data_IF_090200351160
#
_entry.id   IF_090200351160
#
_cell.length_a   1.000
_cell.length_b   1.000
_cell.length_c   1.000
_cell.angle_alpha   90.00
_cell.angle_beta   90.00
_cell.angle_gamma   90.00
#
_symmetry.space_group_name_H-M   'P 1'
#
loop_
_entity.id
_entity.type
_entity.pdbx_description
1 polymer ?
#
# COMPACT_ATOMS: atom_id res chain seq x y z
N UNK A 1 -17.75 -3.33 24.25
CA UNK A 1 -16.82 -3.40 25.89
C UNK A 1 -15.62 -3.31 25.12
N UNK A 2 -14.82 -2.41 25.67
CA UNK A 2 -13.63 -2.20 25.48
C UNK A 2 -12.55 -2.83 25.81
N UNK A 3 -12.13 -3.75 24.82
CA UNK A 3 -10.67 -4.50 25.30
C UNK A 3 -9.66 -3.95 25.21
N UNK A 4 -9.27 -3.90 26.39
CA UNK A 4 -8.15 -3.13 26.74
C UNK A 4 -6.71 -3.95 25.66
N UNK A 5 -5.91 -2.77 25.19
CA UNK A 5 -4.55 -3.48 24.53
C UNK A 5 -4.02 -4.79 26.03
N UNK A 6 -3.98 -6.28 25.31
CA UNK A 6 -3.24 -7.12 26.45
C UNK A 6 -1.75 -6.58 26.01
N UNK A 7 -0.96 -6.98 27.26
CA UNK A 7 0.79 -6.99 26.89
C UNK A 7 1.20 -8.61 27.56
N UNK A 8 2.27 -8.89 26.73
CA UNK A 8 3.16 -10.19 26.88
C UNK A 8 4.65 -9.90 27.04
N UNK A 9 4.92 -10.01 28.23
CA UNK A 9 6.14 -10.50 28.33
C UNK A 9 7.15 -11.86 27.65
N UNK A 10 7.70 -11.33 26.79
CA UNK A 10 9.28 -12.29 25.91
C UNK A 10 10.56 -12.01 26.58
N UNK A 11 11.02 -12.97 27.09
CA UNK A 11 12.90 -13.20 27.40
C UNK A 11 12.94 -14.00 25.99
N UNK A 12 13.91 -13.00 25.36
CA UNK A 12 14.96 -14.28 24.41
C UNK A 12 16.28 -14.81 25.00
N UNK A 13 16.38 -15.80 25.38
CA UNK A 13 17.51 -16.76 25.92
C UNK A 13 18.23 -17.44 25.25
N UNK A 14 19.29 -18.18 25.10
CA UNK A 14 20.20 -17.55 26.39
C UNK A 14 20.61 -15.80 25.59
N UNK A 15 20.75 -14.91 26.74
CA UNK A 15 21.13 -12.95 26.63
C UNK A 15 22.16 -13.46 25.96
N UNK A 16 21.93 -12.51 24.52
CA UNK A 16 23.23 -12.30 23.85
C UNK A 16 22.86 -11.45 23.54
N UNK A 17 23.96 -10.33 23.07
CA UNK A 17 23.81 -8.95 22.73
C UNK A 17 24.34 -8.80 20.95
N UNK A 18 25.04 -9.86 20.53
CA UNK A 18 25.08 -9.79 19.42
C UNK A 18 24.04 -10.58 18.44
N UNK A 19 23.14 -11.16 19.01
CA UNK A 19 22.16 -11.79 18.78
C UNK A 19 20.98 -10.70 18.51
N UNK A 20 20.63 -10.31 19.94
CA UNK A 20 19.73 -8.66 19.86
C UNK A 20 19.80 -7.93 18.74
N UNK A 21 21.23 -7.58 18.59
CA UNK A 21 21.67 -6.42 17.41
C UNK A 21 20.88 -7.03 16.42
N UNK A 22 21.13 -8.66 16.35
CA UNK A 22 20.90 -8.93 14.78
C UNK A 22 19.27 -9.04 14.95
N UNK A 23 18.54 -9.43 15.79
CA UNK A 23 17.05 -9.20 16.26
C UNK A 23 16.55 -7.98 15.60
N UNK A 24 16.94 -6.58 16.15
CA UNK A 24 16.67 -5.47 16.58
C UNK A 24 16.71 -4.92 15.03
N UNK A 25 17.51 -5.08 14.03
CA UNK A 25 18.34 -4.85 13.20
C UNK A 25 18.86 -3.32 13.42
N UNK A 26 19.57 -2.08 12.26
CA UNK A 26 20.18 -1.16 12.52
C UNK A 26 18.69 0.01 12.64
N UNK A 27 18.86 0.47 13.78
CA UNK A 27 17.34 1.49 14.51
C UNK A 27 16.41 1.07 14.44
N UNK A 28 16.79 -0.58 14.89
CA UNK A 28 15.05 -1.49 15.33
C UNK A 28 14.41 -1.42 13.89
N UNK A 29 15.29 -1.30 12.84
CA UNK A 29 13.82 -1.60 11.42
C UNK A 29 13.36 -2.93 11.30
N UNK A 30 14.02 -4.31 11.77
CA UNK A 30 13.51 -5.46 11.73
C UNK A 30 12.10 -6.09 12.75
N UNK A 31 12.02 -4.88 14.57
CA UNK A 31 11.18 -4.88 14.82
C UNK A 31 10.04 -3.89 14.70
N UNK A 32 10.67 -2.52 14.01
CA UNK A 32 9.31 -1.57 13.08
C UNK A 32 8.65 -2.57 11.97
N UNK A 33 9.28 -3.74 11.45
CA UNK A 33 8.93 -4.32 10.09
C UNK A 33 8.03 -5.62 10.59
N UNK A 34 7.92 -6.06 11.78
CA UNK A 34 7.35 -7.00 12.41
C UNK A 34 5.97 -6.63 13.23
N UNK A 35 6.20 -4.94 13.70
CA UNK A 35 4.82 -3.92 15.16
C UNK A 35 4.08 -3.93 12.96
N UNK A 36 4.46 -3.30 12.61
CA UNK A 36 3.59 -2.93 11.07
C UNK A 36 3.00 -4.15 10.51
N UNK A 37 3.52 -5.33 10.58
CA UNK A 37 2.60 -6.23 9.66
C UNK A 37 1.80 -7.24 10.88
N UNK A 38 1.79 -6.89 12.08
CA UNK A 38 1.20 -7.41 13.24
C UNK A 38 0.65 -6.76 14.00
N UNK A 39 0.49 -5.40 13.65
CA UNK A 39 -0.08 -4.01 14.13
C UNK A 39 -0.30 -4.36 15.97
N UNK A 40 0.60 -4.31 16.12
CA UNK A 40 1.13 -4.14 17.54
C UNK A 40 2.71 -3.49 17.97
N UNK A 41 2.99 -3.16 19.00
CA UNK A 41 3.67 -2.30 19.58
C UNK A 41 5.00 -3.35 20.49
N UNK A 42 5.95 -2.88 19.59
CA UNK A 42 7.05 -4.18 20.85
C UNK A 42 8.00 -2.69 21.63
N UNK A 43 8.14 -3.06 22.90
CA UNK A 43 9.15 -2.47 23.09
C UNK A 43 10.05 -3.00 23.96
N UNK A 44 11.67 -3.00 23.58
CA UNK A 44 12.79 -4.08 24.50
C UNK A 44 13.43 -3.72 25.31
N UNK A 45 13.91 -4.05 26.19
CA UNK A 45 15.04 -4.11 26.92
C UNK A 45 16.33 -4.63 26.78
N UNK A 46 17.08 -4.74 26.31
CA UNK A 46 17.98 -6.19 26.37
C UNK A 46 17.54 -7.22 26.09
N UNK A 47 17.45 -8.07 26.71
CA UNK A 47 16.98 -9.75 26.01
C UNK A 47 15.24 -9.87 26.44
N UNK A 48 14.66 -8.65 27.15
CA UNK A 48 13.47 -8.53 27.41
C UNK A 48 12.70 -8.06 26.46
N UNK A 49 11.55 -8.17 26.12
CA UNK A 49 10.46 -7.75 24.78
C UNK A 49 9.03 -7.72 25.67
N UNK A 50 8.45 -6.26 25.45
CA UNK A 50 6.66 -6.51 25.83
C UNK A 50 6.61 -5.87 24.61
N UNK A 51 5.37 -6.79 24.29
CA UNK A 51 4.53 -6.85 23.35
C UNK A 51 2.90 -6.16 23.45
N UNK A 52 2.52 -5.54 22.91
CA UNK A 52 1.13 -4.81 23.86
C UNK A 52 0.01 -4.65 22.13
N UNK A 53 -1.00 -5.33 22.23
CA UNK A 53 -1.62 -5.39 21.13
C UNK A 53 -3.02 -6.48 20.81
N UNK A 54 -3.26 -6.42 20.31
CA UNK A 54 -4.54 -7.89 19.89
C UNK A 54 -4.20 -9.40 20.51
N UNK A 55 -4.51 -9.87 21.26
CA UNK A 55 -3.98 -11.52 21.69
C UNK A 55 -3.59 -12.28 20.84
N UNK A 56 -4.46 -12.41 19.52
CA UNK A 56 -3.80 -13.05 18.56
C UNK A 56 -2.00 -12.41 17.94
N UNK A 57 -2.44 -11.33 17.58
CA UNK A 57 -0.91 -10.59 17.02
C UNK A 57 -0.10 -10.67 17.97
N UNK A 58 -0.53 -10.68 18.91
CA UNK A 58 0.77 -10.76 20.25
C UNK A 58 1.37 -12.06 20.10
N UNK A 59 0.47 -13.27 20.25
CA UNK A 59 1.11 -14.50 20.11
C UNK A 59 1.72 -14.87 18.84
N UNK A 60 1.42 -14.17 17.82
CA UNK A 60 2.22 -14.43 16.06
C UNK A 60 3.64 -13.64 16.81
N UNK A 61 3.22 -12.67 17.05
CA UNK A 61 4.78 -11.78 16.95
C UNK A 61 5.67 -12.49 18.30
N UNK A 62 5.37 -13.11 19.24
CA UNK A 62 6.56 -13.82 20.18
C UNK A 62 6.53 -14.64 19.36
N UNK A 63 6.05 -15.47 18.61
CA UNK A 63 6.36 -16.53 17.85
C UNK A 63 7.71 -16.46 16.83
N UNK A 64 7.15 -15.07 15.64
CA UNK A 64 8.16 -14.50 15.37
C UNK A 64 9.85 -14.01 15.54
N UNK A 65 8.87 -13.76 16.39
CA UNK A 65 10.45 -12.90 17.32
C UNK A 65 11.80 -13.58 18.11
N UNK A 66 11.37 -15.08 18.50
CA UNK A 66 11.58 -16.48 18.55
C UNK A 66 11.90 -17.40 17.62
N UNK A 67 11.00 -17.24 16.73
CA UNK A 67 12.03 -17.76 15.12
C UNK A 67 13.17 -16.76 14.95
N UNK A 68 13.37 -15.47 14.53
CA UNK A 68 14.31 -14.65 14.14
C UNK A 68 15.45 -14.43 15.41
N UNK A 69 14.91 -15.07 16.43
CA UNK A 69 16.31 -15.51 17.67
C UNK A 69 16.77 -16.10 17.07
N UNK A 70 16.02 -17.15 16.95
CA UNK A 70 17.09 -18.94 17.00
C UNK A 70 17.44 -18.95 15.53
N UNK A 71 17.41 -18.50 14.57
CA UNK A 71 17.73 -18.33 13.03
C UNK A 71 19.24 -17.21 13.27
N UNK A 72 18.80 -16.18 13.83
CA UNK A 72 19.95 -14.93 14.37
C UNK A 72 21.48 -15.39 15.12
N UNK A 73 21.48 -17.04 15.56
CA UNK A 73 22.29 -17.96 16.04
C UNK A 73 23.32 -18.70 14.87
N UNK A 74 22.98 -18.62 13.43
CA UNK A 74 23.24 -19.29 12.21
C UNK A 74 23.48 -17.96 10.88
N UNK A 75 22.76 -17.08 11.24
CA UNK A 75 22.50 -16.10 10.05
C UNK A 75 22.47 -14.50 10.55
N UNK A 76 23.26 -13.85 9.65
CA UNK A 76 22.82 -12.33 9.76
C UNK A 76 21.35 -12.16 8.88
N UNK A 77 20.47 -11.62 10.05
CA UNK A 77 19.18 -11.15 9.60
C UNK A 77 19.11 -10.26 8.54
N UNK A 78 18.59 -10.66 8.06
CA UNK A 78 17.77 -9.02 6.71
C UNK A 78 16.34 -8.70 6.77
N UNK A 79 15.77 -7.19 6.27
CA UNK A 79 14.66 -7.28 6.23
C UNK A 79 13.96 -8.32 5.38
N UNK A 80 14.45 -8.74 4.48
CA UNK A 80 13.89 -9.86 3.27
C UNK A 80 13.64 -11.26 4.46
N UNK A 81 14.82 -11.48 5.20
CA UNK A 81 14.38 -12.91 6.22
C UNK A 81 13.39 -13.05 7.33
N UNK A 82 13.22 -11.21 7.58
CA UNK A 82 12.31 -11.07 9.00
C UNK A 82 10.88 -10.94 7.57
N UNK A 83 10.71 -10.84 6.61
CA UNK A 83 9.26 -10.66 5.57
C UNK A 83 9.03 -12.41 5.62
N UNK A 84 10.09 -13.08 5.20
CA UNK A 84 9.82 -14.74 5.25
C UNK A 84 9.38 -15.39 6.27
N UNK A 85 10.29 -14.88 7.32
CA UNK A 85 9.64 -15.40 8.33
C UNK A 85 7.87 -14.87 9.29
N UNK A 86 7.79 -13.81 9.13
CA UNK A 86 6.31 -12.97 8.85
C UNK A 86 5.12 -14.13 8.12
N UNK A 87 6.01 -14.19 6.75
CA UNK A 87 5.04 -15.10 6.55
C UNK A 87 4.75 -16.53 6.56
N UNK A 88 5.83 -17.22 7.20
CA UNK A 88 5.64 -18.67 7.52
C UNK A 88 4.39 -18.46 9.15
N UNK A 89 4.79 -17.44 9.66
CA UNK A 89 4.29 -17.38 10.81
C UNK A 89 2.33 -17.42 10.81
N UNK A 90 2.45 -17.18 9.49
CA UNK A 90 0.68 -17.02 8.77
C UNK A 90 0.35 -15.75 9.51
N UNK A 91 0.64 -14.85 9.52
CA UNK A 91 0.44 -13.48 10.17
C UNK A 91 -0.33 -12.93 8.91
N UNK A 92 -0.64 -13.30 7.73
CA UNK A 92 -1.76 -12.76 6.71
C UNK A 92 -2.59 -13.11 7.08
N UNK A 93 -3.16 -14.23 7.87
CA UNK A 93 -4.38 -14.37 7.83
C UNK A 93 -4.50 -14.12 9.39
N UNK A 94 -4.22 -13.33 10.60
CA UNK A 94 -4.37 -12.63 11.37
C UNK A 94 -5.45 -11.47 11.35
N UNK A 95 -4.84 -11.17 10.00
CA UNK A 95 -5.08 -9.16 9.18
C UNK A 95 -6.95 -9.41 8.93
N UNK A 96 -6.76 -10.50 8.68
CA UNK A 96 -8.67 -10.82 8.24
C UNK A 96 -9.47 -10.70 9.29
N UNK A 97 -10.65 -9.77 8.88
CA UNK A 97 -11.75 -9.61 9.91
C UNK A 97 -11.93 -10.00 11.43
N UNK A 98 -13.03 -8.55 11.71
CA UNK A 98 -13.37 -8.01 13.16
C UNK A 98 -12.63 -7.61 14.37
N UNK A 99 -11.50 -6.42 14.11
CA UNK A 99 -11.44 -5.95 14.87
C UNK A 99 -11.94 -4.81 14.85
N UNK A 100 -12.48 -3.81 15.35
CA UNK A 100 -12.79 -2.42 15.12
C UNK A 100 -11.30 -1.20 14.79
N UNK A 101 -11.44 -1.16 13.09
CA UNK A 101 -9.96 -0.90 12.42
C UNK A 101 -9.77 1.13 13.53
N UNK A 102 -8.47 0.60 13.81
CA UNK A 102 -8.00 1.82 14.80
C UNK A 102 -8.37 3.17 13.96
N UNK A 103 -8.58 4.10 14.42
CA UNK A 103 -8.48 5.66 13.93
C UNK A 103 -7.23 6.01 13.53
N UNK A 104 -6.72 5.33 12.36
CA UNK A 104 -5.48 5.61 11.77
C UNK A 104 -5.74 6.94 10.98
N UNK A 105 -4.35 7.75 11.46
CA UNK A 105 -3.96 9.32 11.29
C UNK A 105 -2.80 8.82 10.11
N UNK A 106 -2.87 9.31 9.09
CA UNK A 106 -1.41 9.06 8.85
C UNK A 106 -0.97 10.47 8.66
N UNK A 107 0.51 10.48 9.34
CA UNK A 107 1.11 12.04 9.50
C UNK A 107 1.87 11.98 8.02
N UNK A 108 1.67 13.50 7.52
CA UNK A 108 2.29 13.70 6.51
C UNK A 108 3.22 15.22 7.04
N UNK A 109 4.33 15.54 6.30
CA UNK A 109 4.81 16.76 6.71
C UNK A 109 4.09 18.31 6.99
N UNK A 110 2.90 18.53 5.76
CA UNK A 110 1.87 19.52 5.60
C UNK A 110 1.07 19.14 6.60
N UNK A 111 0.95 17.98 6.90
CA UNK A 111 -0.30 18.09 7.73
C UNK A 111 -0.89 16.46 8.06
N UNK A 112 -2.21 15.78 8.54
CA UNK A 112 -2.77 14.99 9.49
C UNK A 112 -3.78 14.31 8.08
N UNK A 113 -3.41 13.42 7.50
CA UNK A 113 -4.42 12.75 6.39
C UNK A 113 -5.68 11.77 7.27
N UNK A 114 -7.16 12.36 7.47
CA UNK A 114 -7.63 11.16 8.16
C UNK A 114 -8.61 10.44 6.92
N UNK A 115 -9.32 9.40 7.19
CA UNK A 115 -10.26 8.56 6.42
C UNK A 115 -11.32 9.24 7.07
N UNK A 116 -12.24 9.07 6.23
CA UNK A 116 -13.71 9.66 6.36
C UNK A 116 -14.71 9.12 6.49
N UNK A 117 -14.67 7.53 6.71
CA UNK A 117 -15.37 6.90 6.28
C UNK A 117 -14.29 5.34 6.84
N UNK A 118 -15.47 4.34 7.28
CA UNK A 118 -14.90 3.18 7.92
C UNK A 118 -14.36 2.11 6.72
N UNK A 119 -14.90 2.19 5.60
CA UNK A 119 -13.87 1.68 4.19
C UNK A 119 -12.59 2.59 3.56
N UNK A 120 -12.25 3.80 4.58
CA UNK A 120 -11.16 4.46 3.65
C UNK A 120 -10.17 3.79 5.21
N UNK A 121 -10.94 3.98 6.55
CA UNK A 121 -10.13 3.46 7.75
C UNK A 121 -9.25 1.78 7.57
N UNK A 122 -10.17 0.92 7.33
CA UNK A 122 -10.03 -0.22 6.65
C UNK A 122 -9.00 -0.37 5.77
N UNK A 123 -8.83 0.07 4.44
CA UNK A 123 -8.36 0.46 3.32
C UNK A 123 -6.72 1.04 4.02
N UNK A 124 -6.90 2.03 4.49
CA UNK A 124 -5.30 2.41 5.07
C UNK A 124 -4.96 1.61 6.26
N UNK A 125 -5.37 0.84 7.33
CA UNK A 125 -5.19 -0.60 7.42
C UNK A 125 -4.65 -1.34 6.87
N UNK A 126 -5.32 -1.81 5.92
CA UNK A 126 -4.89 -3.09 5.19
C UNK A 126 -3.44 -2.32 4.09
N UNK A 127 -3.58 -1.44 4.00
CA UNK A 127 -2.50 -1.03 2.68
C UNK A 127 -1.01 -0.78 3.90
N UNK A 128 -0.97 -0.62 5.33
CA UNK A 128 -0.07 -0.71 6.16
C UNK A 128 0.46 -2.22 6.75
N UNK A 129 -0.61 -3.49 6.56
CA UNK A 129 -0.11 -4.79 6.54
C UNK A 129 -0.15 -5.61 6.13
N UNK A 130 -0.65 -5.47 4.95
CA UNK A 130 -0.29 -6.43 3.99
C UNK A 130 0.49 -5.56 2.58
N UNK A 131 1.48 -6.72 1.90
CA UNK A 131 1.93 -6.34 0.85
C UNK A 131 1.62 -6.08 -0.43
N UNK A 132 0.06 -6.80 -0.84
CA UNK A 132 -0.45 -6.42 -1.95
C UNK A 132 -2.05 -6.33 -1.56
N UNK A 133 -2.32 -4.70 -1.79
CA UNK A 133 -4.01 -4.19 -1.71
C UNK A 133 -4.32 -3.50 -3.10
N UNK A 134 -5.23 -4.49 -2.92
CA UNK A 134 -6.58 -3.71 -3.93
C UNK A 134 -7.15 -2.64 -3.53
N UNK A 135 -7.53 -1.41 -3.48
CA UNK A 135 -8.77 -0.16 -3.91
C UNK A 135 -9.25 0.10 -5.10
N UNK A 136 -10.40 -0.76 -4.83
CA UNK A 136 -11.46 -0.98 -6.01
C UNK A 136 -12.66 -0.53 -5.93
N UNK A 137 -13.45 0.45 -6.67
CA UNK A 137 -14.71 1.67 -6.67
C UNK A 137 -14.76 2.70 -7.35
N UNK A 138 -15.61 3.62 -7.28
CA UNK A 138 -15.91 4.45 -8.19
C UNK A 138 -15.17 5.76 -7.88
N UNK A 139 -14.46 6.31 -8.82
CA UNK A 139 -13.76 7.82 -8.73
C UNK A 139 -14.16 8.43 -7.44
N UNK A 140 -13.26 9.43 -7.19
CA UNK A 140 -13.42 10.37 -5.71
C UNK A 140 -14.02 9.49 -4.41
N UNK A 141 -13.65 8.45 -4.01
CA UNK A 141 -13.75 7.61 -2.74
C UNK A 141 -11.94 7.94 -2.22
N UNK A 142 -11.37 8.12 -2.93
CA UNK A 142 -9.70 9.03 -2.12
C UNK A 142 -8.61 7.88 -2.24
N UNK A 143 -9.02 6.83 -3.01
CA UNK A 143 -8.03 5.53 -3.27
C UNK A 143 -6.95 5.62 -3.44
N UNK A 144 -6.25 6.68 -4.46
CA UNK A 144 -5.13 7.40 -4.67
C UNK A 144 -4.67 8.29 -4.22
N UNK A 145 -5.31 9.23 -3.15
CA UNK A 145 -4.72 10.38 -2.65
C UNK A 145 -4.30 9.52 -1.13
N UNK A 146 -4.99 8.13 -0.67
CA UNK A 146 -4.81 7.99 0.61
C UNK A 146 -3.64 6.69 0.29
N UNK A 147 -3.74 6.16 -0.53
CA UNK A 147 -2.18 5.17 -1.05
C UNK A 147 -1.47 6.18 -1.04
N UNK A 148 -1.30 7.19 -1.45
CA UNK A 148 -0.18 8.48 -1.98
C UNK A 148 0.35 9.00 -0.46
N UNK A 149 -0.53 9.01 0.27
CA UNK A 149 -0.40 8.95 2.01
C UNK A 149 0.10 8.33 2.48
N UNK A 150 0.05 7.15 2.62
CA UNK A 150 0.32 5.62 3.36
C UNK A 150 2.22 5.48 2.67
N UNK A 151 2.34 5.98 1.21
CA UNK A 151 3.48 5.78 0.88
C UNK A 151 4.49 7.09 1.26
N UNK A 152 3.79 7.90 1.21
CA UNK A 152 4.67 9.29 1.91
C UNK A 152 4.90 8.91 3.39
N UNK A 153 3.89 9.00 4.67
CA UNK A 153 4.43 8.46 5.53
C UNK A 153 5.74 7.02 5.73
N UNK A 154 5.06 6.18 4.41
CA UNK A 154 6.31 5.02 4.79
C UNK A 154 7.83 5.57 4.68
N UNK A 155 7.80 6.80 3.23
CA UNK A 155 9.18 6.91 2.78
C UNK A 155 9.71 7.99 4.48
N UNK A 156 8.69 9.07 4.80
CA UNK A 156 9.05 10.13 6.01
C UNK A 156 9.29 9.46 7.13
N UNK A 157 8.93 7.89 7.58
CA UNK A 157 9.19 7.08 8.70
C UNK A 157 10.94 5.98 8.23
N UNK A 158 11.31 6.66 7.15
CA UNK A 158 12.78 5.35 6.46
C UNK A 158 11.98 4.10 6.43
N UNK A 159 11.27 3.57 6.05
CA UNK A 159 10.27 1.96 5.76
C UNK A 159 10.38 1.50 4.57
N UNK A 160 10.87 2.58 3.37
CA UNK A 160 11.32 2.54 2.17
C UNK A 160 12.18 3.60 1.68
N UNK A 161 12.89 2.76 0.31
CA UNK A 161 13.74 3.68 -0.04
C UNK A 161 13.28 4.51 -1.04
N UNK A 162 11.96 3.72 -1.75
CA UNK A 162 11.48 4.89 -2.94
C UNK A 162 9.70 4.83 -2.88
N UNK A 163 9.17 5.97 -3.31
CA UNK A 163 7.83 5.67 -4.09
C UNK A 163 7.80 5.48 -6.17
N UNK A 164 7.17 4.67 -6.34
CA UNK A 164 6.89 4.55 -7.73
C UNK A 164 5.29 5.02 -7.89
N UNK A 165 4.86 5.92 -9.06
CA UNK A 165 3.55 5.97 -8.96
C UNK A 165 3.55 5.42 -10.66
N UNK A 166 2.81 4.13 -11.12
CA UNK A 166 2.64 3.89 -12.10
C UNK A 166 1.40 4.00 -12.68
N UNK A 167 0.70 4.29 -13.94
CA UNK A 167 -0.34 4.24 -14.63
C UNK A 167 -0.12 3.66 -16.12
N UNK A 168 -1.26 2.33 -16.73
CA UNK A 168 -0.97 2.15 -17.59
C UNK A 168 -0.79 3.25 -19.06
N UNK A 169 -0.53 3.33 -20.14
CA UNK A 169 -0.68 3.85 -20.83
C UNK A 169 -1.95 4.23 -21.75
N UNK A 170 -2.72 3.99 -21.61
CA UNK A 170 -3.92 4.13 -22.47
C UNK A 170 -4.09 4.80 -23.64
N UNK A 171 -4.47 4.58 -24.54
CA UNK A 171 -5.16 5.16 -25.78
C UNK A 171 -6.52 5.37 -25.78
N UNK A 172 -6.79 6.41 -25.00
CA UNK A 172 -8.38 7.02 -24.11
C UNK A 172 -8.47 7.73 -25.22
N UNK A 173 -9.41 7.14 -26.12
CA UNK A 173 -9.81 8.18 -27.55
C UNK A 173 -8.87 9.06 -28.61
N UNK A 174 -7.67 9.48 -27.99
CA UNK A 174 -7.00 10.03 -28.48
C UNK A 174 -5.56 9.63 -28.68
N UNK A 175 -5.34 9.31 -29.90
CA UNK A 175 -3.73 8.43 -30.24
C UNK A 175 -2.39 9.14 -29.80
N UNK A 176 -1.69 8.57 -28.96
CA UNK A 176 -0.71 9.59 -28.22
C UNK A 176 0.38 9.64 -29.53
N UNK A 177 0.28 8.98 -30.46
CA UNK A 177 0.80 9.27 -31.76
C UNK A 177 0.71 10.60 -32.37
N UNK A 178 -0.40 11.70 -31.96
CA UNK A 178 -0.72 13.14 -32.23
C UNK A 178 -0.01 14.48 -31.45
N UNK A 179 0.04 13.55 -30.42
CA UNK A 179 0.73 14.45 -29.33
C UNK A 179 2.52 15.03 -29.86
N UNK A 180 3.05 16.13 -29.66
CA UNK A 180 4.12 16.31 -29.86
C UNK A 180 5.00 16.43 -28.75
N UNK A 181 6.45 15.70 -28.94
CA UNK A 181 7.61 15.35 -28.07
C UNK A 181 7.42 13.91 -27.83
N UNK A 182 8.36 13.82 -26.92
CA UNK A 182 8.95 12.15 -26.73
C UNK A 182 7.87 11.50 -25.82
N UNK A 183 7.83 10.10 -25.72
CA UNK A 183 6.99 9.37 -24.71
C UNK A 183 6.64 9.84 -23.66
N UNK A 184 7.34 10.14 -22.72
CA UNK A 184 7.51 10.94 -21.28
C UNK A 184 6.37 12.03 -21.71
N UNK A 185 6.94 12.90 -22.46
CA UNK A 185 6.16 14.35 -22.15
C UNK A 185 4.92 14.00 -22.79
N UNK A 186 4.34 12.95 -23.63
CA UNK A 186 3.11 12.44 -23.90
C UNK A 186 1.79 12.19 -22.85
N UNK A 187 2.67 11.57 -22.01
CA UNK A 187 2.13 10.88 -20.36
C UNK A 187 2.02 11.62 -19.74
N UNK A 188 3.01 12.51 -18.88
CA UNK A 188 3.02 14.10 -18.28
C UNK A 188 1.52 14.33 -17.67
N UNK A 189 0.71 14.90 -18.75
CA UNK A 189 -0.90 15.08 -17.86
C UNK A 189 -1.24 14.34 -17.42
N UNK A 190 -1.18 12.81 -17.89
CA UNK A 190 -2.01 11.53 -17.22
C UNK A 190 -1.50 11.31 -15.79
N UNK A 191 -0.92 11.88 -15.54
CA UNK A 191 0.14 11.55 -14.01
C UNK A 191 -0.22 12.64 -13.29
N UNK A 192 -0.57 13.74 -13.56
CA UNK A 192 -0.86 14.87 -12.67
C UNK A 192 -1.89 14.80 -11.63
N UNK A 193 -2.61 14.36 -11.30
CA UNK A 193 -3.13 13.74 -10.59
C UNK A 193 -2.48 12.90 -9.03
N UNK A 194 -1.26 12.54 -9.70
CA UNK A 194 -0.31 11.86 -8.44
C UNK A 194 0.69 12.55 -8.15
N UNK A 195 1.34 13.62 -9.25
CA UNK A 195 2.07 14.83 -8.58
C UNK A 195 1.09 15.79 -7.52
N UNK A 196 0.01 16.26 -7.77
CA UNK A 196 -0.86 17.00 -7.06
C UNK A 196 -0.80 16.09 -5.28
N UNK A 197 -1.52 15.64 -5.39
CA UNK A 197 -1.48 14.17 -3.71
C UNK A 197 0.19 14.70 -3.69
N UNK A 198 1.32 14.69 -4.30
CA UNK A 198 2.34 14.06 -3.76
C UNK A 198 3.32 16.31 -3.40
N UNK A 199 2.63 16.96 -3.73
CA UNK A 199 2.65 18.19 -3.89
C UNK A 199 1.66 18.55 -2.37
N UNK A 200 1.06 18.29 -2.62
CA UNK A 200 -0.42 18.86 -1.41
C UNK A 200 0.35 17.91 0.04
N UNK A 201 0.93 16.68 0.14
CA UNK A 201 1.56 15.79 1.09
C UNK A 201 3.13 16.71 1.40
N UNK A 202 3.72 16.72 0.51
CA UNK A 202 5.02 17.19 0.51
C UNK A 202 5.57 18.47 0.59
N UNK A 203 4.92 19.30 -0.33
CA UNK A 203 5.53 20.43 -1.30
C UNK A 203 6.09 20.21 -2.28
N UNK A 204 6.00 21.59 -3.29
CA UNK A 204 6.77 21.56 -4.40
C UNK A 204 8.32 21.09 -4.37
N UNK A 205 8.70 21.77 -4.18
CA UNK A 205 10.25 21.98 -3.71
C UNK A 205 10.81 20.21 -3.15
N UNK A 206 10.11 19.79 -2.45
CA UNK A 206 10.75 18.65 -1.61
C UNK A 206 10.54 17.34 -2.96
N UNK A 207 9.14 17.39 -3.33
CA UNK A 207 8.97 16.93 -4.65
C UNK A 207 9.61 16.29 -5.71
N UNK A 208 9.98 17.63 -6.11
CA UNK A 208 11.12 17.91 -7.26
C UNK A 208 12.48 17.91 -7.07
N UNK A 209 13.04 17.84 -5.42
CA UNK A 209 14.48 17.13 -5.19
C UNK A 209 14.48 15.71 -5.01
N UNK A 210 13.13 15.33 -4.71
CA UNK A 210 12.84 13.08 -4.66
C UNK A 210 13.25 12.84 -5.78
N UNK A 211 12.63 13.49 -6.67
CA UNK A 211 12.31 12.96 -8.32
C UNK A 211 13.36 13.04 -8.28
N UNK A 212 14.45 14.07 -8.91
CA UNK A 212 15.52 14.37 -9.21
C UNK A 212 16.73 13.25 -8.58
N UNK A 213 16.30 12.92 -7.47
CA UNK A 213 17.45 11.76 -6.82
C UNK A 213 16.96 10.33 -6.75
N UNK A 214 15.83 10.14 -8.03
CA UNK A 214 14.92 9.07 -8.00
C UNK A 214 14.69 8.61 -6.72
N UNK A 215 13.89 8.89 -6.02
CA UNK A 215 13.31 8.78 -4.33
C UNK A 215 11.67 8.41 -4.82
N UNK A 216 11.73 9.49 -6.14
CA UNK A 216 10.34 9.02 -6.03
C UNK A 216 10.37 8.81 -7.45
N UNK A 217 9.43 8.37 -8.48
CA UNK A 217 10.01 7.95 -9.58
C UNK A 217 8.40 7.80 -10.07
N UNK A 218 7.68 8.75 -11.35
CA UNK A 218 6.32 8.49 -11.72
C UNK A 218 6.82 8.06 -13.05
N UNK A 219 5.92 6.51 -14.13
CA UNK A 219 6.21 6.25 -14.53
C UNK A 219 4.96 5.30 -15.75
N UNK A 220 5.03 5.05 -16.73
CA UNK A 220 3.96 4.30 -17.73
C UNK A 220 4.69 3.15 -17.14
N UNK A 221 3.27 1.91 -16.70
CA UNK A 221 3.17 0.34 -16.19
C UNK A 221 4.91 -0.02 -17.56
N UNK A 222 4.64 0.23 -18.85
CA UNK A 222 5.54 -0.32 -19.01
C UNK A 222 7.03 -0.04 -18.80
N UNK A 223 7.54 0.55 -18.65
CA UNK A 223 8.42 1.07 -17.72
C UNK A 223 9.13 -0.21 -16.48
N UNK A 224 7.85 -0.77 -16.07
CA UNK A 224 8.34 -1.61 -14.81
C UNK A 224 8.75 -2.94 -15.14
N UNK A 225 8.59 -3.60 -16.96
CA UNK A 225 9.22 -4.56 -17.26
C UNK A 225 10.60 -5.00 -17.09
N UNK A 226 10.87 -6.10 -16.87
CA UNK A 226 12.84 -6.45 -16.27
C UNK A 226 12.82 -6.02 -15.14
N UNK A 227 12.00 -5.08 -14.09
CA UNK A 227 12.49 -5.18 -12.72
C UNK A 227 12.43 -5.59 -11.90
N UNK A 228 13.02 -5.93 -10.59
CA UNK A 228 12.81 -6.31 -9.42
C UNK A 228 12.59 -4.89 -8.31
N UNK A 229 11.33 -4.77 -7.88
CA UNK A 229 11.47 -3.52 -6.83
C UNK A 229 11.22 -4.07 -5.63
N UNK A 230 12.66 -3.82 -4.87
CA UNK A 230 12.86 -4.00 -3.70
C UNK A 230 12.82 -2.40 -2.44
N UNK A 231 12.34 -2.74 -1.26
CA UNK A 231 12.46 -1.68 -0.44
C UNK A 231 11.65 -0.61 -0.84
N UNK A 232 10.86 -0.72 -1.85
CA UNK A 232 9.87 -0.15 -2.64
C UNK A 232 8.31 0.51 -1.94
N UNK A 233 7.43 1.69 -2.34
CA UNK A 233 6.25 1.69 -2.16
C UNK A 233 5.74 1.75 -3.44
N UNK A 234 4.60 0.97 -4.03
CA UNK A 234 4.81 0.66 -5.35
C UNK A 234 3.07 1.83 -5.70
N UNK A 235 2.39 2.19 -6.58
CA UNK A 235 1.29 2.77 -6.66
C UNK A 235 0.95 2.11 -8.15
N UNK A 236 -0.31 1.64 -8.56
CA UNK A 236 -0.78 1.27 -9.61
C UNK A 236 -1.84 1.91 -10.02
N UNK A 237 -1.96 2.80 -10.62
CA UNK A 237 -3.06 3.72 -10.22
C UNK A 237 -4.11 3.87 -12.13
N UNK A 238 -5.67 3.86 -11.87
CA UNK A 238 -6.28 3.22 -13.24
C UNK A 238 -6.24 2.05 -13.41
N UNK A 239 -5.71 1.28 -12.88
CA UNK A 239 -5.61 -0.32 -12.93
C UNK A 239 -6.87 -0.93 -13.80
N UNK A 240 -8.09 -0.84 -13.94
CA UNK A 240 -8.72 -1.43 -14.60
C UNK A 240 -8.53 -1.21 -16.22
N UNK A 241 -7.49 -0.30 -16.10
CA UNK A 241 -6.98 0.30 -18.06
C UNK A 241 -5.46 -1.07 -18.04
N UNK A 242 -5.46 -1.84 -17.37
CA UNK A 242 -4.47 -2.89 -18.00
C UNK A 242 -4.90 -3.98 -18.00
N UNK A 243 -4.32 -4.64 -19.53
CA UNK A 243 -4.82 -5.79 -19.65
C UNK A 243 -4.22 -6.96 -18.56
N UNK A 244 -4.78 -8.62 -18.44
CA UNK A 244 -4.33 -9.77 -17.68
C UNK A 244 -2.69 -9.70 -17.67
N UNK A 245 -2.29 -9.69 -18.61
CA UNK A 245 -0.60 -9.93 -18.86
C UNK A 245 0.17 -8.89 -18.41
N UNK A 246 -0.30 -7.06 -18.46
CA UNK A 246 0.22 -6.40 -17.94
C UNK A 246 0.16 -6.09 -16.32
N UNK A 247 -1.65 -6.87 -15.72
CA UNK A 247 -1.57 -7.17 -14.34
C UNK A 247 -0.57 -7.99 -13.75
N UNK A 248 -0.38 -9.55 -14.44
CA UNK A 248 0.57 -10.18 -14.15
C UNK A 248 1.65 -9.85 -14.25
N UNK A 249 2.23 -9.19 -14.84
CA UNK A 249 3.41 -8.61 -15.24
C UNK A 249 3.90 -7.48 -14.37
N UNK A 250 3.06 -6.66 -13.52
CA UNK A 250 2.99 -6.02 -12.37
C UNK A 250 3.37 -6.54 -11.19
N UNK A 251 2.55 -7.32 -11.15
CA UNK A 251 2.53 -8.36 -9.88
C UNK A 251 3.97 -9.06 -9.02
N UNK A 252 4.42 -9.68 -10.35
CA UNK A 252 5.12 -9.54 -10.49
C UNK A 252 7.02 -9.33 -10.35
N UNK A 253 6.55 -7.98 -10.14
CA UNK A 253 7.87 -6.79 -9.68
C UNK A 253 8.44 -6.71 -8.39
N UNK A 254 7.01 -7.12 -7.54
CA UNK A 254 7.26 -7.13 -6.05
C UNK A 254 8.82 -7.52 -5.80
N UNK A 255 9.44 -6.69 -5.07
CA UNK A 255 10.60 -7.60 -4.44
C UNK A 255 10.82 -7.68 -2.61
N UNK A 256 11.43 -7.84 -2.12
CA UNK A 256 11.24 -7.90 -0.65
C UNK A 256 11.45 -6.36 -0.06
N UNK A 257 10.41 -6.18 0.93
CA UNK A 257 10.50 -4.97 1.79
C UNK A 257 9.58 -3.74 1.11
N UNK A 258 8.65 -4.18 0.12
CA UNK A 258 7.75 -3.70 -0.52
C UNK A 258 6.42 -3.62 -0.53
N UNK A 259 5.29 -2.49 -0.49
CA UNK A 259 4.01 -2.47 -0.79
C UNK A 259 3.76 -1.93 -2.15
N UNK A 260 2.56 -3.31 -2.67
CA UNK A 260 1.71 -2.58 -4.17
C UNK A 260 0.54 -2.14 -3.47
N UNK A 261 0.09 -1.13 -4.20
CA UNK A 261 -1.24 -0.42 -4.07
C UNK A 261 -1.90 -0.51 -5.24
N UNK A 262 -2.71 -1.34 -5.81
CA UNK A 262 -3.46 -1.14 -7.03
C UNK A 262 -5.13 -0.25 -6.61
N UNK A 263 -4.80 0.41 -7.64
CA UNK A 263 -6.48 1.24 -7.48
C UNK A 263 -7.21 1.39 -8.76
N UNK A 264 -8.38 1.39 -9.01
CA UNK A 264 -8.88 1.64 -10.09
C UNK A 264 -10.45 1.54 -9.89
N UNK A 265 -10.93 1.53 -11.26
CA UNK A 265 -12.98 1.36 -10.66
C UNK A 265 -13.17 0.55 -12.25
N UNK A 266 -13.26 -0.83 -11.75
CA UNK A 266 -13.67 -1.58 -12.55
C UNK A 266 -15.02 -1.28 -13.33
N UNK A 267 -15.66 -0.39 -13.31
CA UNK A 267 -16.85 0.02 -14.42
C UNK A 267 -16.08 1.46 -15.61
N UNK A 268 -15.05 1.97 -15.08
CA UNK A 268 -14.43 2.86 -15.93
C UNK A 268 -13.37 1.81 -16.95
N UNK A 269 -13.57 0.94 -17.80
CA UNK A 269 -12.69 0.28 -18.61
C UNK A 269 -12.51 1.13 -19.95
N UNK A 270 -11.17 1.34 -20.25
CA UNK A 270 -11.30 2.01 -21.70
C UNK A 270 -10.23 1.31 -22.72
N UNK A 271 -9.99 0.05 -21.84
CA UNK A 271 -9.54 -1.26 -23.38
C UNK A 271 -10.56 -1.52 -24.02
N UNK A 272 -9.44 -1.27 -25.39
CA UNK A 272 -9.92 -1.75 -26.76
C UNK A 272 -11.00 -2.63 -26.62
N UNK A 273 -11.91 -2.95 -27.71
CA UNK A 273 -13.06 -3.73 -27.50
C UNK A 273 -12.45 -5.14 -27.85
N UNK A 274 -13.14 -6.45 -26.49
CA UNK A 274 -12.52 -7.87 -26.70
C UNK A 274 -11.49 -8.17 -25.95
N UNK A 275 -10.49 -6.60 -25.42
CA UNK A 275 -9.92 -7.03 -23.67
C UNK A 275 -10.24 -6.79 -22.92
N UNK A 276 -9.41 -8.16 -21.97
CA UNK A 276 -10.79 -8.00 -20.77
C UNK A 276 -9.36 -7.43 -19.37
N UNK A 277 -10.06 -6.69 -18.69
CA UNK A 277 -9.55 -5.92 -17.67
C UNK A 277 -8.76 -6.74 -16.74
N UNK A 278 -7.32 -6.80 -16.79
CA UNK A 278 -6.20 -7.07 -15.36
C UNK A 278 -6.69 -7.25 -14.07
N UNK A 279 -7.27 -6.16 -13.77
CA UNK A 279 -7.69 -5.53 -12.73
C UNK A 279 -9.07 -6.52 -12.17
N UNK A 280 -9.89 -6.63 -13.23
CA UNK A 280 -11.33 -7.47 -13.12
C UNK A 280 -11.20 -8.80 -12.64
N UNK A 281 -9.59 -9.76 -13.19
CA UNK A 281 -9.43 -10.58 -13.46
C UNK A 281 -8.43 -11.42 -12.34
N UNK A 282 -7.65 -10.01 -11.42
CA UNK A 282 -6.88 -9.90 -10.34
C UNK A 282 -7.75 -10.14 -9.19
N UNK A 283 -9.43 -9.39 -9.42
CA UNK A 283 -9.59 -9.62 -8.20
C UNK A 283 -10.33 -11.16 -7.86
N UNK A 284 -10.83 -11.34 -9.09
CA UNK A 284 -11.51 -13.03 -8.97
C UNK A 284 -9.97 -13.78 -8.56
N UNK A 285 -9.17 -13.68 -9.39
CA UNK A 285 -8.26 -15.10 -9.10
C UNK A 285 -7.11 -14.71 -7.62
N UNK A 286 -6.57 -13.61 -7.51
CA UNK A 286 -5.92 -13.43 -6.33
C UNK A 286 -7.02 -12.93 -4.81
N UNK A 287 -8.85 -13.40 -4.81
CA UNK A 287 -9.34 -13.34 -3.94
C UNK A 287 -9.04 -14.67 -2.76
N UNK A 288 -8.15 -15.70 -2.76
CA UNK A 288 -8.34 -16.36 -1.55
C UNK A 288 -6.46 -16.34 -1.67
N UNK A 289 -6.10 -15.53 -2.28
CA UNK A 289 -4.32 -15.71 -1.86
C UNK A 289 -3.64 -14.97 -0.73
N UNK A 290 -3.71 -15.33 0.28
CA UNK A 290 -2.92 -14.53 1.90
C UNK A 290 -1.72 -13.92 1.63
N UNK A 291 -1.75 -12.76 2.42
CA UNK A 291 -1.06 -11.80 1.96
C UNK A 291 -1.35 -10.77 0.75
N UNK A 292 -2.76 -10.74 0.33
CA UNK A 292 -3.26 -10.03 -0.56
C UNK A 292 -4.55 -9.55 -0.38
N UNK A 293 -4.90 -8.06 0.01
CA UNK A 293 -6.27 -7.35 0.68
C UNK A 293 -6.64 -6.81 -0.62
N UNK A 294 -7.86 -6.74 -0.14
CA UNK A 294 -9.06 -6.38 -1.45
C UNK A 294 -9.85 -5.07 -0.59
N UNK A 295 -10.19 -3.82 -1.01
CA UNK A 295 -10.81 -2.59 0.18
C UNK A 295 -12.27 -2.55 -1.34
N UNK A 296 -13.43 -2.86 -1.63
CA UNK A 296 -14.44 -2.06 -1.85
C UNK A 296 -15.06 -1.14 -1.79
N UNK A 297 -14.70 -0.11 -2.09
CA UNK A 297 -15.38 1.45 -2.36
C UNK A 297 -16.84 1.43 -3.05
N UNK A 298 -17.45 1.69 -2.74
CA UNK A 298 -18.72 2.39 -3.13
C UNK A 298 -19.33 3.77 -3.50
N UNK A 299 -20.72 4.29 -3.56
CA UNK A 299 -21.36 5.21 -3.63
C UNK A 299 -21.05 6.21 -2.81
N UNK A 300 -21.32 5.17 -1.59
CA UNK A 300 -21.50 5.99 -0.26
C UNK A 300 -20.29 6.70 0.36
N UNK A 301 -18.91 6.31 -0.24
CA UNK A 301 -17.25 6.50 0.37
C UNK A 301 -17.21 7.39 -0.76
N UNK A 302 -17.73 7.95 -1.31
CA UNK A 302 -17.69 9.29 -2.64
C UNK A 302 -17.39 10.54 -1.89
N UNK A 303 -16.35 11.07 -1.50
CA UNK A 303 -15.82 12.55 -0.95
C UNK A 303 -16.15 13.37 -1.91
N UNK A 304 -17.41 14.57 -2.34
CA UNK A 304 -17.20 15.41 -3.46
C UNK A 304 -17.60 16.40 -2.89
N UNK A 305 -17.17 17.34 -3.20
CA UNK A 305 -18.13 18.83 -2.78
C UNK A 305 -19.75 18.74 -2.62
N UNK A 306 -20.11 18.88 -2.00
CA UNK A 306 -22.00 19.07 -1.93
C UNK A 306 -22.46 19.40 -3.64
N UNK A 307 -21.98 20.32 -3.66
CA UNK A 307 -22.37 20.75 -5.10
C UNK A 307 -22.29 19.88 -6.62
N UNK A 308 -20.69 19.29 -6.11
CA UNK A 308 -20.61 18.30 -7.30
C UNK A 308 -21.63 17.14 -7.40
N UNK A 309 -21.86 16.87 -5.82
CA UNK A 309 -23.06 15.59 -5.90
C UNK A 309 -23.99 16.08 -6.84
N UNK A 310 -24.59 17.24 -6.58
CA UNK A 310 -26.19 17.17 -7.03
C UNK A 310 -26.14 17.80 -8.20
N UNK A 311 -24.54 18.05 -9.15
CA UNK A 311 -24.60 18.34 -10.38
C UNK A 311 -24.39 16.81 -11.32
N UNK A 312 -23.91 15.84 -10.59
CA UNK A 312 -23.94 14.65 -10.81
C UNK A 312 -25.14 13.74 -10.80
N UNK A 313 -26.07 13.74 -9.87
CA UNK A 313 -27.55 13.53 -9.57
C UNK A 313 -27.97 14.29 -10.86
N UNK A 314 -27.88 15.61 -11.17
CA UNK A 314 -28.75 16.46 -12.10
C UNK A 314 -28.77 15.52 -13.44
N UNK A 315 -27.48 15.46 -14.05
CA UNK A 315 -26.95 14.40 -14.63
C UNK A 315 -27.47 13.01 -14.94
N UNK A 316 -27.55 12.30 -13.93
CA UNK A 316 -28.28 10.68 -13.99
C UNK A 316 -29.95 10.58 -14.14
N UNK A 317 -30.33 11.94 -13.92
CA UNK A 317 -31.33 11.94 -13.92
C UNK A 317 -32.11 12.68 -15.33
N UNK A 318 -31.40 13.38 -15.82
CA UNK A 318 -31.44 13.39 -17.37
C UNK A 318 -31.26 12.26 -18.23
N UNK A 319 -30.58 11.67 -17.57
CA UNK A 319 -30.01 10.57 -18.93
C UNK A 319 -31.05 9.64 -18.88
N UNK A 320 -31.70 9.51 -17.26
CA UNK A 320 -32.49 8.10 -17.22
C UNK A 320 -34.08 8.41 -17.70
N UNK A 321 -34.12 10.01 -17.85
CA UNK A 321 -35.61 10.55 -18.44
C UNK A 321 -35.82 10.75 -20.00
N UNK A 322 -34.45 10.35 -20.63
CA UNK A 322 -34.00 10.21 -22.24
C UNK A 322 -33.75 8.70 -22.63
N UNK A 323 -33.62 7.63 -22.04
CA UNK A 323 -32.92 6.25 -21.97
C UNK A 323 -34.60 5.49 -22.04
#
# INVERSE_FOLDING_TARGET
MSEHPESLELVLAPEDNERLRNVCGQLDEHLRQVERRLGIEINNRGSSFQLLGQPTAIAAGREVLQGLYRASAEEALSPARVHLFLQEAGVDALADDTAEVPETTIKTRRGLVRPRGPNQAQYVHRVLTHDINFGVGPAGTGKTYLAVACAVDALERDQIRRILLVRPAVEAGERLGFLPGDLAQKIDPYLRPLYDALYEMLGFERVHKLIERNVIEVAPLAYMRGRTLNEAFIILDEAQNTTTEQMKMFLTRLGFGSTAVITGDITQVDLPRGQKSGLREATEVLRAVEGISFTLFNARDVVRHALVQKVVQAYERFDREQG
#
